data_IF_687522704881
#
_entry.id   IF_687522704881
#
_cell.length_a   1.000
_cell.length_b   1.000
_cell.length_c   1.000
_cell.angle_alpha   90.00
_cell.angle_beta   90.00
_cell.angle_gamma   90.00
#
_symmetry.space_group_name_H-M   'P 1'
#
loop_
_entity.id
_entity.type
_entity.pdbx_description
1 polymer ?
#
# COMPACT_ATOMS: atom_id res chain seq x y z
N UNK A 1 14.36 -12.29 -2.14
CA UNK A 1 14.70 -12.47 -1.02
C UNK A 1 16.42 -12.78 -1.45
N UNK A 2 16.62 -13.67 -1.65
CA UNK A 2 18.20 -13.90 -1.70
C UNK A 2 18.83 -12.93 -1.91
N UNK A 3 18.45 -11.90 -3.47
CA UNK A 3 19.35 -10.33 -3.30
C UNK A 3 19.28 -9.22 -2.37
N UNK A 4 18.08 -8.99 -1.44
CA UNK A 4 18.03 -7.95 -0.11
C UNK A 4 18.17 -8.78 0.86
N UNK A 5 18.42 -10.62 0.79
CA UNK A 5 19.48 -10.84 1.92
C UNK A 5 21.23 -10.38 1.47
N UNK A 6 21.54 -10.25 0.72
CA UNK A 6 23.08 -10.34 0.14
C UNK A 6 23.29 -8.70 -0.11
N UNK A 7 22.25 -7.60 0.22
CA UNK A 7 22.30 -6.25 0.28
C UNK A 7 22.42 -5.41 -0.96
N UNK A 8 21.58 -5.74 -2.09
CA UNK A 8 20.75 -5.28 -2.85
C UNK A 8 19.06 -4.88 -2.79
N UNK A 9 18.56 -3.91 -3.53
CA UNK A 9 17.06 -3.41 -3.48
C UNK A 9 16.61 -4.25 -4.33
N UNK A 10 16.18 -5.13 -3.85
CA UNK A 10 14.95 -6.48 -4.60
C UNK A 10 14.12 -6.11 -5.08
N UNK A 11 13.60 -6.34 -6.81
CA UNK A 11 12.07 -5.56 -6.79
C UNK A 11 12.02 -6.94 -7.66
N UNK A 12 10.86 -7.26 -7.81
CA UNK A 12 10.02 -8.26 -8.63
C UNK A 12 8.20 -7.76 -9.10
N UNK A 13 8.31 -7.88 -10.28
CA UNK A 13 6.89 -7.68 -10.81
C UNK A 13 6.46 -8.91 -11.27
N UNK A 14 4.64 -9.09 -11.27
CA UNK A 14 4.00 -9.70 -11.32
C UNK A 14 2.25 -9.47 -11.64
N UNK A 15 1.33 -10.58 -11.93
CA UNK A 15 0.08 -9.65 -11.26
C UNK A 15 -0.82 -10.95 -10.40
N UNK A 16 -2.19 -10.39 -9.83
CA UNK A 16 -2.57 -11.50 -8.87
C UNK A 16 -2.27 -12.82 -9.09
N UNK A 17 -2.47 -13.76 -10.10
CA UNK A 17 -2.23 -14.96 -9.88
C UNK A 17 -0.58 -15.44 -9.34
N UNK A 18 0.49 -14.68 -9.79
CA UNK A 18 1.80 -14.38 -9.73
C UNK A 18 1.96 -14.12 -8.17
N UNK A 19 0.78 -13.59 -7.44
CA UNK A 19 0.94 -12.84 -5.84
C UNK A 19 0.68 -14.03 -5.24
N UNK A 20 -0.45 -14.61 -5.70
CA UNK A 20 -1.23 -16.04 -4.81
C UNK A 20 -0.07 -16.88 -4.68
N UNK A 21 1.29 -16.72 -6.07
CA UNK A 21 2.09 -18.29 -5.96
C UNK A 21 3.39 -17.77 -4.56
N UNK A 22 3.45 -16.19 -4.94
CA UNK A 22 4.42 -15.81 -4.11
C UNK A 22 4.12 -15.45 -2.40
N UNK A 23 2.86 -16.02 -2.25
CA UNK A 23 2.41 -15.25 -0.81
C UNK A 23 3.26 -16.56 0.29
N UNK A 24 3.48 -17.10 0.18
CA UNK A 24 4.70 -17.62 1.60
C UNK A 24 6.16 -17.01 1.33
N UNK A 25 6.83 -16.52 0.03
CA UNK A 25 7.91 -15.77 -0.14
C UNK A 25 7.70 -14.35 0.62
N UNK A 26 6.29 -13.91 0.55
CA UNK A 26 6.05 -12.47 0.94
C UNK A 26 6.24 -13.20 2.54
N UNK A 27 5.38 -14.02 3.24
CA UNK A 27 5.54 -14.58 4.52
C UNK A 27 6.36 -14.32 5.25
N UNK A 28 7.56 -15.25 4.52
CA UNK A 28 8.97 -14.98 4.37
C UNK A 28 9.70 -13.89 4.70
N UNK A 29 9.83 -12.96 3.31
CA UNK A 29 10.04 -11.53 3.77
C UNK A 29 9.31 -10.34 5.16
N UNK A 30 8.93 -10.69 5.03
CA UNK A 30 8.14 -10.39 6.77
C UNK A 30 8.44 -10.81 7.74
N UNK A 31 8.80 -12.19 7.87
CA UNK A 31 9.38 -12.27 9.51
C UNK A 31 11.05 -12.13 9.06
N UNK A 32 11.36 -12.28 8.27
CA UNK A 32 12.88 -12.24 7.98
C UNK A 32 13.34 -10.59 8.18
N UNK A 33 12.36 -9.95 7.84
CA UNK A 33 12.80 -8.77 8.21
C UNK A 33 13.82 -8.09 6.36
N UNK A 34 13.51 -8.27 5.40
CA UNK A 34 14.08 -8.12 4.12
C UNK A 34 13.48 -7.14 3.33
N UNK A 35 14.27 -5.99 2.72
CA UNK A 35 13.51 -5.41 1.65
C UNK A 35 13.09 -5.70 0.62
N UNK A 36 12.14 -5.79 -0.21
CA UNK A 36 11.23 -6.03 -0.84
C UNK A 36 10.43 -5.31 -1.41
N UNK A 37 10.54 -4.91 -2.81
CA UNK A 37 9.11 -4.35 -3.63
C UNK A 37 8.59 -5.46 -4.14
N UNK A 38 7.37 -5.77 -4.41
CA UNK A 38 6.44 -6.58 -5.24
C UNK A 38 5.48 -5.59 -6.08
N UNK A 39 5.79 -5.95 -7.33
CA UNK A 39 4.59 -4.67 -8.59
C UNK A 39 3.65 -5.78 -8.48
N UNK A 40 2.63 -5.70 -8.34
CA UNK A 40 1.53 -6.45 -8.88
C UNK A 40 0.99 -5.04 -9.54
N UNK A 41 0.64 -5.80 -11.30
CA UNK A 41 -0.49 -5.03 -12.05
C UNK A 41 -1.44 -6.38 -12.10
N UNK A 42 -2.70 -5.66 -11.65
CA UNK A 42 -3.35 -6.20 -11.57
C UNK A 42 -4.52 -6.35 -12.60
N UNK A 43 -5.19 -7.38 -13.03
CA UNK A 43 -6.32 -7.77 -14.38
C UNK A 43 -7.48 -8.39 -12.90
N UNK A 44 -8.65 -8.62 -14.38
CA UNK A 44 -9.70 -9.13 -13.88
C UNK A 44 -9.25 -10.80 -13.91
N UNK A 45 -9.79 -10.88 -12.71
CA UNK A 45 -9.35 -12.82 -12.09
C UNK A 45 -11.42 -13.55 -12.01
N UNK A 46 -11.42 -14.24 -11.31
CA UNK A 46 -10.33 -15.09 -11.38
C UNK A 46 -8.88 -16.17 -12.06
N UNK A 47 -7.92 -16.03 -11.24
CA UNK A 47 -6.42 -16.83 -12.27
C UNK A 47 -5.88 -16.01 -13.15
N UNK A 48 -6.34 -17.12 -14.44
CA UNK A 48 -5.83 -16.15 -15.72
C UNK A 48 -6.95 -15.15 -15.86
N UNK A 49 -8.22 -15.21 -15.43
CA UNK A 49 -9.31 -14.06 -15.70
C UNK A 49 -9.15 -13.52 -17.06
N UNK A 50 -9.71 -12.02 -16.92
CA UNK A 50 -9.26 -11.39 -18.50
C UNK A 50 -7.70 -10.87 -18.68
N UNK A 51 -6.81 -11.02 -19.43
CA UNK A 51 -5.83 -10.85 -20.11
C UNK A 51 -5.93 -9.21 -19.90
N UNK A 52 -4.77 -8.59 -19.84
CA UNK A 52 -4.89 -6.79 -19.82
C UNK A 52 -6.51 -6.43 -19.87
N UNK A 53 -7.36 -6.76 -19.19
CA UNK A 53 -8.31 -5.76 -18.40
C UNK A 53 -8.00 -5.55 -17.26
N UNK A 54 -8.56 -4.40 -17.09
CA UNK A 54 -8.62 -3.30 -16.02
C UNK A 54 -8.99 -4.05 -15.00
N UNK A 55 -8.71 -4.69 -13.24
CA UNK A 55 -9.66 -4.75 -11.89
C UNK A 55 -8.79 -4.22 -10.71
N UNK A 56 -9.03 -3.81 -10.07
CA UNK A 56 -8.56 -3.62 -8.67
C UNK A 56 -9.59 -4.87 -7.33
N UNK A 57 -9.18 -6.06 -8.06
CA UNK A 57 -9.42 -7.51 -7.28
C UNK A 57 -8.48 -7.59 -6.53
N UNK A 58 -6.76 -7.05 -6.09
CA UNK A 58 -5.97 -7.74 -5.67
C UNK A 58 -5.78 -6.97 -4.23
N UNK A 59 -6.45 -6.04 -3.57
CA UNK A 59 -6.35 -5.76 -2.17
C UNK A 59 -6.44 -5.56 -0.93
N UNK A 60 -7.08 -7.06 -0.99
CA UNK A 60 -7.64 -7.86 0.40
C UNK A 60 -6.44 -8.97 0.08
N UNK A 61 -6.22 -9.43 -0.98
CA UNK A 61 -4.71 -10.35 -1.19
C UNK A 61 -3.68 -10.04 -0.36
N UNK A 62 -3.19 -8.20 -1.38
CA UNK A 62 -2.33 -7.67 -0.99
C UNK A 62 -2.27 -7.13 0.91
N UNK A 63 -3.32 -7.41 1.42
CA UNK A 63 -3.21 -6.66 2.73
C UNK A 63 -2.93 -7.94 3.49
N UNK A 64 -3.92 -9.17 3.39
CA UNK A 64 -4.88 -9.99 4.72
C UNK A 64 -4.29 -11.79 3.53
N UNK A 65 -4.01 -12.03 2.10
CA UNK A 65 -3.12 -13.26 1.46
C UNK A 65 -2.71 -13.59 2.19
N UNK A 66 -1.74 -13.77 2.91
CA UNK A 66 -0.83 -14.83 3.66
C UNK A 66 -1.32 -15.25 4.87
N UNK A 67 -0.17 -16.78 5.09
CA UNK A 67 -0.51 -17.21 6.45
C UNK A 67 -0.14 -16.77 7.91
N UNK A 68 -0.76 -16.57 8.92
CA UNK A 68 -0.25 -15.54 10.24
C UNK A 68 -0.58 -14.37 9.78
N UNK A 69 -0.04 -14.00 10.93
CA UNK A 69 -0.11 -12.37 11.02
C UNK A 69 1.11 -11.56 10.01
N UNK A 70 1.16 -11.28 9.22
CA UNK A 70 2.23 -10.94 8.41
C UNK A 70 1.71 -9.99 8.09
N UNK A 71 1.83 -8.55 8.45
CA UNK A 71 1.36 -7.28 8.30
C UNK A 71 2.79 -6.64 6.88
N UNK A 72 1.72 -6.04 5.87
CA UNK A 72 2.73 -5.34 4.62
C UNK A 72 2.25 -4.05 4.56
N UNK A 73 3.29 -3.42 4.01
CA UNK A 73 2.54 -2.10 3.46
C UNK A 73 2.04 -2.48 1.45
N UNK A 74 0.93 -1.40 1.35
CA UNK A 74 0.24 -1.52 0.59
C UNK A 74 0.14 -0.02 -0.23
N UNK A 75 0.96 0.06 -1.39
CA UNK A 75 0.62 1.13 -1.88
C UNK A 75 0.04 1.23 -3.41
N UNK A 76 -1.07 2.18 -4.08
CA UNK A 76 -1.46 2.68 -5.35
C UNK A 76 -0.60 3.53 -6.09
N UNK A 77 -0.76 4.06 -7.74
CA UNK A 77 -0.44 4.62 -8.49
C UNK A 77 -1.48 5.11 -8.83
N UNK A 78 -1.52 6.38 -9.18
CA UNK A 78 -3.05 7.29 -9.54
C UNK A 78 -3.05 7.69 -11.10
N UNK A 79 -1.83 7.26 -11.76
CA UNK A 79 -1.91 8.14 -13.00
C UNK A 79 -0.65 7.12 -13.79
N UNK A 80 -0.73 6.66 -14.58
CA UNK A 80 0.63 6.36 -15.72
C UNK A 80 2.32 7.21 -15.05
N UNK A 81 2.06 8.44 -14.81
CA UNK A 81 3.62 9.29 -14.51
C UNK A 81 3.49 8.88 -12.77
N UNK A 82 2.60 8.74 -12.35
CA UNK A 82 2.92 8.82 -10.87
C UNK A 82 3.61 7.35 -10.07
N UNK A 83 3.33 6.32 -11.42
CA UNK A 83 3.86 5.06 -11.11
C UNK A 83 5.59 5.02 -10.61
N UNK A 84 6.19 5.87 -11.41
CA UNK A 84 7.56 6.37 -10.91
C UNK A 84 7.81 6.64 -9.44
N UNK A 85 7.27 8.05 -9.26
CA UNK A 85 7.19 8.37 -7.78
C UNK A 85 6.60 7.62 -6.82
N UNK A 86 5.55 6.89 -7.21
CA UNK A 86 5.21 5.49 -5.94
C UNK A 86 6.09 4.47 -5.88
N UNK A 87 6.63 4.08 -7.12
CA UNK A 87 7.64 2.60 -7.24
C UNK A 87 9.31 3.38 -6.13
N UNK A 88 9.51 4.53 -6.42
CA UNK A 88 10.38 5.46 -5.61
C UNK A 88 9.80 5.07 -4.02
N UNK A 89 8.51 5.58 -3.81
CA UNK A 89 8.47 5.66 -2.60
C UNK A 89 8.73 4.13 -1.66
N UNK A 90 7.88 3.39 -3.02
CA UNK A 90 8.17 1.34 -2.23
C UNK A 90 9.22 1.36 -1.96
N UNK A 91 10.35 1.66 -2.66
CA UNK A 91 11.70 1.23 -2.00
C UNK A 91 12.39 1.93 -0.84
N UNK A 92 12.05 3.25 -0.88
CA UNK A 92 11.87 4.54 0.43
C UNK A 92 11.58 3.49 1.36
N UNK A 93 10.44 3.37 1.85
CA UNK A 93 9.90 2.64 2.41
C UNK A 93 10.41 1.09 3.00
N UNK A 94 10.49 -0.09 2.18
CA UNK A 94 11.36 -1.03 1.93
C UNK A 94 12.66 -0.61 2.82
N UNK A 95 13.18 -0.15 2.19
CA UNK A 95 14.85 0.25 2.71
C UNK A 95 14.51 0.58 3.98
N UNK A 96 14.05 1.72 4.00
CA UNK A 96 14.24 2.56 5.36
C UNK A 96 13.39 1.53 6.88
N UNK A 97 12.49 1.22 6.63
CA UNK A 97 11.88 -0.11 7.73
C UNK A 97 11.98 -1.03 7.41
N UNK A 98 13.02 -1.99 6.64
CA UNK A 98 13.61 -3.36 6.39
C UNK A 98 11.77 -4.18 6.42
N UNK A 99 11.17 -3.64 5.03
CA UNK A 99 9.93 -4.52 5.49
C UNK A 99 9.57 -4.70 3.68
N UNK A 100 9.15 -5.94 3.51
CA UNK A 100 8.17 -6.21 1.89
C UNK A 100 7.39 -5.08 1.94
N UNK A 101 7.81 -4.32 0.66
CA UNK A 101 6.10 -3.70 0.29
C UNK A 101 5.45 -3.91 -1.16
N UNK A 102 4.38 -4.03 -1.22
CA UNK A 102 3.39 -4.47 -2.06
C UNK A 102 3.06 -2.59 -3.05
N UNK A 103 3.29 -2.67 -4.13
CA UNK A 103 2.58 -1.61 -5.16
C UNK A 103 1.87 -2.13 -6.10
N UNK A 104 0.43 -1.97 -6.03
CA UNK A 104 -1.09 -2.43 -6.59
C UNK A 104 -0.58 -1.43 -7.40
N UNK A 105 -0.58 -1.71 -9.05
CA UNK A 105 -1.02 -0.69 -10.13
C UNK A 105 -2.04 -1.78 -11.25
N UNK A 106 -2.70 -1.05 -11.52
CA UNK A 106 -3.76 -1.80 -12.79
C UNK A 106 -3.50 -2.07 -13.85
N UNK A 107 -4.49 -2.57 -14.99
CA UNK A 107 -4.38 -2.72 -15.90
C UNK A 107 -4.89 -1.35 -16.98
N UNK A 108 -5.21 -0.49 -16.37
CA UNK A 108 -5.61 0.90 -16.72
C UNK A 108 -4.13 1.61 -17.06
N UNK A 109 -3.74 1.75 -15.85
CA UNK A 109 -2.24 3.03 -15.54
C UNK A 109 -1.54 1.86 -16.49
N UNK A 110 -1.17 0.75 -16.29
CA UNK A 110 -0.36 -0.39 -16.37
C UNK A 110 0.18 -0.08 -18.37
N UNK A 111 -0.90 0.25 -19.18
CA UNK A 111 -1.36 0.30 -20.67
C UNK A 111 -1.75 1.96 -20.89
N UNK A 112 -1.83 2.88 -20.15
CA UNK A 112 -1.92 4.07 -19.87
C UNK A 112 -0.56 4.88 -20.10
N UNK A 113 -0.55 6.31 -20.96
CA UNK A 113 0.18 6.63 -21.20
C UNK A 113 -0.16 8.00 -20.81
N UNK A 114 0.68 8.96 -20.40
CA UNK A 114 0.60 10.42 -20.31
C UNK A 114 1.96 11.36 -20.02
N UNK A 115 2.00 12.63 -20.60
CA UNK A 115 3.00 13.54 -20.48
C UNK A 115 3.39 13.26 -18.92
N UNK A 116 4.63 13.42 -19.06
CA UNK A 116 5.78 13.15 -17.97
C UNK A 116 6.75 13.90 -18.07
N UNK A 117 7.29 14.71 -16.94
CA UNK A 117 8.46 15.45 -17.18
C UNK A 117 9.22 14.91 -15.93
N UNK A 118 10.42 14.11 -16.53
CA UNK A 118 11.55 13.55 -15.86
C UNK A 118 11.72 14.38 -14.33
N UNK A 119 11.94 13.70 -12.83
CA UNK A 119 11.76 14.66 -11.80
C UNK A 119 13.71 14.94 -12.05
N UNK A 120 13.76 15.67 -11.04
CA UNK A 120 14.83 16.51 -10.84
C UNK A 120 15.52 15.41 -9.66
N UNK A 121 16.53 14.36 -9.78
CA UNK A 121 16.63 13.62 -9.07
C UNK A 121 17.44 14.09 -7.86
N UNK A 122 17.97 15.76 -7.77
CA UNK A 122 18.33 16.31 -6.48
C UNK A 122 17.16 16.52 -5.67
N UNK A 123 16.09 16.56 -5.64
CA UNK A 123 14.70 16.87 -5.49
C UNK A 123 13.93 15.38 -5.07
N UNK A 124 14.33 14.17 -5.08
CA UNK A 124 13.68 12.90 -4.63
C UNK A 124 14.09 12.94 -2.98
N UNK A 125 13.37 12.47 -2.14
CA UNK A 125 13.98 12.25 -0.89
C UNK A 125 14.63 11.21 -0.65
N UNK A 126 15.97 11.08 0.16
CA UNK A 126 17.12 10.31 0.28
C UNK A 126 16.54 8.88 0.36
N UNK A 127 17.10 8.03 -0.17
CA UNK A 127 17.01 6.51 -0.05
C UNK A 127 17.36 5.88 1.55
N UNK A 128 17.72 5.93 2.76
CA UNK A 128 18.04 5.47 3.46
C UNK A 128 18.14 4.05 3.45
N UNK A 129 19.78 3.64 3.92
CA UNK A 129 20.00 1.97 4.12
C UNK A 129 20.20 1.97 5.38
N UNK A 130 19.98 1.08 5.80
CA UNK A 130 20.62 0.26 7.62
C UNK A 130 21.83 -0.84 7.06
N UNK A 131 22.31 -0.81 6.19
CA UNK A 131 23.48 -1.49 5.91
C UNK A 131 24.51 -1.52 7.17
N UNK A 132 24.58 -2.33 7.90
CA UNK A 132 25.76 -1.97 8.91
C UNK A 132 27.13 -2.33 8.72
N UNK A 133 28.16 -1.01 8.96
CA UNK A 133 29.28 -0.87 8.83
C UNK A 133 30.70 -1.87 10.04
N UNK A 134 30.02 -1.71 11.43
CA UNK A 134 30.75 -2.30 12.43
C UNK A 134 29.85 -3.09 13.11
N UNK A 135 30.17 -3.74 13.53
CA UNK A 135 30.65 -4.82 14.24
C UNK A 135 29.87 -4.62 16.01
N UNK A 136 30.34 -3.26 16.55
CA UNK A 136 30.28 -2.87 17.77
C UNK A 136 28.54 -2.85 17.95
N UNK A 137 27.85 -3.80 19.16
CA UNK A 137 26.94 -3.05 19.37
C UNK A 137 25.55 -4.06 18.45
N UNK A 138 26.61 -5.55 17.43
CA UNK A 138 25.16 -6.07 16.79
C UNK A 138 24.44 -6.87 17.03
N UNK A 139 23.48 -6.65 17.38
CA UNK A 139 22.39 -7.50 17.25
C UNK A 139 21.47 -7.79 16.02
N UNK A 140 21.28 -8.77 15.57
CA UNK A 140 20.34 -9.04 14.37
C UNK A 140 19.34 -8.85 14.37
N UNK A 141 18.12 -8.54 14.86
CA UNK A 141 16.61 -8.08 14.91
C UNK A 141 16.98 -6.91 16.40
N UNK A 142 17.63 -6.24 16.61
CA UNK A 142 17.43 -5.09 17.66
C UNK A 142 16.52 -3.78 16.86
N UNK A 143 15.35 -3.69 17.20
CA UNK A 143 14.49 -2.68 17.09
C UNK A 143 14.30 -1.87 17.90
N UNK A 144 15.71 -1.35 18.79
CA UNK A 144 15.43 -0.40 19.35
C UNK A 144 15.68 0.94 19.09
N UNK A 145 15.43 1.23 18.00
CA UNK A 145 15.05 2.77 16.90
C UNK A 145 13.86 2.61 17.11
N UNK A 146 13.80 4.22 16.68
CA UNK A 146 12.09 4.34 16.33
C UNK A 146 11.60 3.97 15.16
N UNK A 147 11.86 3.46 14.05
CA UNK A 147 11.59 3.06 13.17
C UNK A 147 11.22 1.45 13.05
N UNK A 148 12.03 0.77 14.11
CA UNK A 148 11.29 -0.58 14.55
C UNK A 148 12.10 -1.73 13.58
N UNK A 149 12.93 -0.85 12.87
CA UNK A 149 13.55 -1.57 11.30
C UNK A 149 14.73 -2.08 11.87
N UNK A 150 15.44 -3.45 11.96
CA UNK A 150 16.57 -4.57 12.29
C UNK A 150 17.78 -3.72 11.63
N UNK A 151 19.25 -3.60 11.97
CA UNK A 151 19.89 -3.53 11.40
C UNK A 151 19.75 -5.14 10.16
N UNK A 152 20.67 -3.71 8.95
CA UNK A 152 20.97 -4.82 7.68
C UNK A 152 22.17 -5.31 7.74
N UNK A 153 22.86 -6.50 8.20
CA UNK A 153 24.32 -7.22 8.47
C UNK A 153 24.39 -8.05 6.83
N UNK A 154 25.16 -7.63 6.10
CA UNK A 154 25.64 -8.29 4.71
C UNK A 154 26.06 -9.41 5.13
N UNK A 155 25.77 -10.73 4.24
CA UNK A 155 26.85 -12.18 4.67
C UNK A 155 28.34 -11.87 4.45
N UNK A 156 28.83 -12.78 5.01
CA UNK A 156 30.26 -12.31 4.99
C UNK A 156 30.85 -11.04 5.74
N UNK A 157 30.36 -10.27 6.20
CA UNK A 157 30.46 -9.43 7.06
C UNK A 157 31.30 -10.06 8.51
N UNK A 158 32.51 -9.88 8.97
CA UNK A 158 33.12 -10.53 10.37
C UNK A 158 32.74 -10.04 11.40
N UNK A 159 32.60 -11.06 12.41
CA UNK A 159 31.84 -10.96 13.53
C UNK A 159 30.08 -10.41 13.87
N UNK A 160 29.68 -10.70 12.83
CA UNK A 160 28.07 -10.83 11.99
C UNK A 160 27.80 -11.46 11.74
N UNK A 161 28.05 -12.43 11.96
CA UNK A 161 27.42 -14.06 11.54
C UNK A 161 25.94 -14.07 12.48
N UNK A 162 25.14 -14.21 11.71
CA UNK A 162 23.79 -14.78 12.60
C UNK A 162 22.94 -15.66 11.75
N UNK A 163 21.97 -16.05 11.84
CA UNK A 163 20.56 -17.00 11.63
C UNK A 163 20.23 -15.59 11.23
N UNK A 164 19.48 -16.09 9.56
CA UNK A 164 18.32 -15.85 8.91
C UNK A 164 16.99 -16.88 8.83
N UNK A 165 16.35 -16.94 9.03
CA UNK A 165 14.74 -18.11 8.24
C UNK A 165 13.91 -17.80 8.53
N UNK A 166 12.36 -17.98 8.23
CA UNK A 166 11.21 -18.31 8.52
C UNK A 166 10.66 -18.83 9.93
N UNK A 167 11.94 -19.78 11.14
CA UNK A 167 10.97 -19.25 12.21
C UNK A 167 11.25 -18.37 13.20
N UNK A 168 10.34 -18.45 14.02
CA UNK A 168 10.34 -16.93 14.87
C UNK A 168 11.14 -17.33 15.79
N UNK A 169 12.18 -16.07 16.73
CA UNK A 169 13.15 -15.92 16.78
C UNK A 169 12.82 -15.07 17.93
N UNK A 170 14.02 -14.86 18.80
CA UNK A 170 13.82 -14.03 20.02
C UNK A 170 14.49 -12.73 19.43
N UNK A 171 13.88 -11.71 19.72
CA UNK A 171 14.34 -10.09 19.90
C UNK A 171 16.03 -10.06 19.90
N UNK A 172 16.66 -9.17 19.19
CA UNK A 172 17.93 -9.16 19.60
C UNK A 172 18.34 -10.16 19.07
N UNK A 173 19.03 -11.19 19.79
CA UNK A 173 19.39 -12.04 19.56
C UNK A 173 18.94 -13.08 18.21
N UNK A 174 18.18 -13.04 17.71
CA UNK A 174 17.33 -13.80 16.27
C UNK A 174 17.40 -15.40 16.75
N UNK A 175 17.97 -15.61 18.08
CA UNK A 175 17.87 -17.70 17.98
C UNK A 175 16.47 -17.66 17.55
N UNK A 176 15.99 -18.94 17.64
CA UNK A 176 14.85 -19.94 17.06
C UNK A 176 14.31 -19.56 18.52
N UNK A 177 13.07 -18.95 18.63
CA UNK A 177 11.99 -19.15 19.88
C UNK A 177 11.17 -19.60 19.97
N UNK A 178 10.43 -20.66 20.70
CA UNK A 178 8.99 -21.51 20.81
C UNK A 178 8.39 -20.68 21.89
N UNK A 179 8.62 -19.86 22.89
CA UNK A 179 8.34 -19.44 23.66
C UNK A 179 7.10 -18.33 23.80
N UNK A 180 6.15 -18.70 23.72
CA UNK A 180 4.62 -17.98 23.02
C UNK A 180 4.73 -16.49 23.69
N UNK A 181 4.92 -15.82 25.01
CA UNK A 181 5.38 -14.33 25.06
C UNK A 181 6.21 -13.65 23.95
N UNK A 182 7.20 -14.33 24.21
CA UNK A 182 8.10 -13.88 22.54
C UNK A 182 7.47 -13.68 21.61
N UNK A 183 6.77 -14.86 21.03
CA UNK A 183 6.20 -15.18 20.03
C UNK A 183 5.02 -13.91 19.86
N UNK A 184 4.14 -13.54 20.49
CA UNK A 184 3.20 -12.19 20.85
C UNK A 184 3.93 -10.90 20.92
N UNK A 185 5.35 -10.85 21.51
CA UNK A 185 5.53 -9.48 21.29
C UNK A 185 6.12 -9.13 19.81
N UNK A 186 7.00 -10.38 19.64
CA UNK A 186 7.43 -10.09 17.61
C UNK A 186 6.22 -10.22 16.65
N UNK A 187 5.11 -10.84 16.68
CA UNK A 187 3.65 -10.36 16.13
C UNK A 187 3.36 -8.36 16.28
N UNK A 188 3.14 -8.29 17.61
CA UNK A 188 3.07 -6.77 17.95
C UNK A 188 3.67 -5.85 17.23
N UNK A 189 5.21 -6.34 17.38
CA UNK A 189 6.35 -5.52 16.60
C UNK A 189 6.31 -5.34 15.22
N UNK A 190 6.07 -6.47 14.78
CA UNK A 190 5.50 -6.57 12.91
C UNK A 190 4.40 -5.61 12.64
N UNK A 191 3.35 -5.34 13.21
CA UNK A 191 2.05 -4.83 13.12
C UNK A 191 2.67 -2.84 13.29
N UNK A 192 3.48 -3.39 14.55
CA UNK A 192 3.67 -1.49 14.77
C UNK A 192 4.74 -1.36 13.98
N UNK A 193 5.13 -2.00 13.32
CA UNK A 193 6.07 -0.92 12.58
C UNK A 193 5.13 -0.63 10.98
N UNK A 194 4.65 -1.48 10.96
CA UNK A 194 3.43 -0.66 9.96
C UNK A 194 2.98 0.37 9.91
N UNK A 195 2.15 0.31 11.67
CA UNK A 195 1.75 1.36 11.78
C UNK A 195 2.30 2.89 12.03
N UNK A 196 3.70 2.36 12.61
CA UNK A 196 4.49 3.77 12.45
C UNK A 196 5.03 4.55 10.92
N UNK A 197 4.67 3.71 9.93
CA UNK A 197 5.09 4.32 8.53
C UNK A 197 3.92 5.21 8.26
N UNK A 198 2.74 5.41 9.04
CA UNK A 198 1.82 6.16 8.83
C UNK A 198 2.08 7.62 9.39
N UNK A 199 3.19 7.42 10.19
CA UNK A 199 4.24 8.90 10.74
C UNK A 199 4.27 9.45 9.50
N UNK A 200 5.20 9.06 8.52
CA UNK A 200 6.21 9.00 7.45
C UNK A 200 5.53 9.38 6.23
N UNK A 201 3.94 8.93 6.18
CA UNK A 201 3.26 9.58 5.15
C UNK A 201 2.73 10.95 4.71
N UNK A 202 2.45 11.52 3.82
CA UNK A 202 1.85 12.80 3.31
C UNK A 202 0.56 12.54 3.92
N UNK A 203 0.04 13.73 4.45
CA UNK A 203 -1.96 13.82 4.86
C UNK A 203 -2.34 13.90 3.63
N UNK A 204 -3.33 12.78 3.74
CA UNK A 204 -4.28 12.76 2.75
C UNK A 204 -5.11 14.35 2.66
N UNK A 205 -5.57 14.74 1.37
CA UNK A 205 -5.90 15.95 0.62
C UNK A 205 -7.25 16.04 0.13
N UNK A 206 -7.94 16.40 0.47
CA UNK A 206 -9.22 16.32 -0.72
C UNK A 206 -9.23 17.42 -1.67
N UNK A 207 -9.57 17.08 -2.80
CA UNK A 207 -9.52 18.13 -4.17
C UNK A 207 -11.09 18.56 -3.84
N UNK A 208 -10.96 19.85 -3.65
CA UNK A 208 -12.19 20.73 -3.47
C UNK A 208 -12.50 21.13 -2.32
N UNK A 209 -13.32 21.67 -1.71
CA UNK A 209 -13.46 21.59 0.14
C UNK A 209 -13.27 20.72 1.01
N UNK A 210 -12.64 20.98 2.16
CA UNK A 210 -12.65 20.20 3.26
C UNK A 210 -13.45 19.48 3.90
N UNK A 211 -14.95 19.64 3.40
CA UNK A 211 -15.93 19.81 4.35
C UNK A 211 -17.44 19.63 3.01
N UNK A 212 -18.57 18.88 3.45
CA UNK A 212 -19.69 18.98 2.27
C UNK A 212 -20.63 18.02 2.44
N UNK A 213 -21.36 17.60 1.73
CA UNK A 213 -22.40 17.10 1.57
C UNK A 213 -21.55 15.50 0.73
N UNK A 214 -20.70 15.06 0.34
CA UNK A 214 -20.17 13.76 -0.17
C UNK A 214 -19.02 14.35 -0.49
N UNK A 215 -18.01 13.18 -0.10
CA UNK A 215 -16.60 12.83 0.13
C UNK A 215 -16.84 11.95 -1.01
N UNK A 216 -16.45 11.57 -2.22
CA UNK A 216 -15.61 10.70 -3.22
C UNK A 216 -14.67 10.08 -3.09
N UNK A 217 -14.41 8.87 -2.80
CA UNK A 217 -12.70 8.33 -2.22
C UNK A 217 -12.61 7.07 -3.54
N UNK A 218 -11.58 7.18 -4.10
CA UNK A 218 -11.32 6.19 -4.68
C UNK A 218 -9.30 5.44 -4.48
N UNK A 219 -8.86 4.98 -5.58
CA UNK A 219 -7.41 4.50 -5.23
C UNK A 219 -7.43 4.20 -6.86
N UNK A 220 -5.83 3.72 -7.58
CA UNK A 220 -5.32 3.26 -8.38
C UNK A 220 -6.35 3.79 -9.72
N UNK A 221 -6.27 3.34 -10.59
CA UNK A 221 -6.91 3.60 -12.00
C UNK A 221 -8.01 4.15 -12.06
N UNK A 222 -8.92 4.50 -11.08
CA UNK A 222 -9.79 5.77 -10.74
C UNK A 222 -9.72 6.93 -10.82
N UNK A 223 -8.85 7.20 -10.60
CA UNK A 223 -8.26 8.41 -10.34
C UNK A 223 -8.51 9.58 -11.05
N UNK A 224 -9.14 9.23 -12.57
CA UNK A 224 -9.32 10.50 -13.82
C UNK A 224 -10.45 10.37 -14.17
N UNK A 225 -11.33 9.45 -13.79
CA UNK A 225 -13.25 9.48 -13.78
C UNK A 225 -13.52 9.99 -12.70
N UNK A 226 -13.20 9.93 -11.47
CA UNK A 226 -13.79 10.29 -10.40
C UNK A 226 -13.23 11.43 -10.13
N UNK A 227 -11.86 12.42 -10.59
CA UNK A 227 -11.97 13.50 -10.73
C UNK A 227 -12.54 14.46 -11.27
N UNK A 228 -12.61 14.05 -12.81
CA UNK A 228 -13.47 14.69 -13.32
C UNK A 228 -15.13 14.86 -13.35
N UNK A 229 -15.96 14.05 -12.69
CA UNK A 229 -17.03 13.98 -12.76
C UNK A 229 -16.99 14.74 -11.26
N UNK A 230 -16.32 14.58 -10.28
CA UNK A 230 -16.15 15.48 -9.26
C UNK A 230 -16.29 17.13 -9.68
N UNK A 231 -15.53 17.80 -10.27
CA UNK A 231 -15.28 18.57 -11.45
C UNK A 231 -16.45 19.10 -11.98
N UNK A 232 -17.28 18.06 -12.50
CA UNK A 232 -18.59 18.63 -13.40
C UNK A 232 -19.54 18.79 -12.15
N UNK A 233 -19.49 17.90 -11.02
CA UNK A 233 -20.55 18.25 -10.01
C UNK A 233 -20.48 19.48 -9.37
N UNK A 234 -18.88 19.83 -9.03
CA UNK A 234 -18.71 20.87 -8.32
C UNK A 234 -18.92 22.41 -9.45
N UNK A 235 -18.67 22.35 -10.98
CA UNK A 235 -19.23 23.52 -11.60
C UNK A 235 -20.82 23.61 -11.59
N UNK A 236 -21.64 22.56 -11.54
CA UNK A 236 -22.83 22.18 -10.94
C UNK A 236 -23.44 22.80 -9.64
N UNK A 237 -22.85 23.24 -9.04
CA UNK A 237 -23.32 23.73 -7.70
C UNK A 237 -23.13 22.57 -6.43
N UNK A 238 -22.82 21.69 -6.73
CA UNK A 238 -23.14 20.43 -5.79
C UNK A 238 -21.59 20.96 -4.63
N UNK A 239 -21.92 20.49 -3.62
CA UNK A 239 -21.26 20.46 -2.23
C UNK A 239 -19.93 19.15 -1.97
N UNK A 240 -19.54 18.78 -3.27
CA UNK A 240 -18.58 17.28 -3.47
C UNK A 240 -17.11 17.88 -3.61
N UNK A 241 -16.09 16.29 -2.93
CA UNK A 241 -14.74 16.52 -2.73
C UNK A 241 -14.45 14.97 -3.32
N UNK A 242 -13.27 15.19 -4.09
CA UNK A 242 -12.41 13.99 -4.51
C UNK A 242 -11.37 14.04 -3.20
N UNK A 243 -11.28 12.75 -2.56
CA UNK A 243 -9.79 11.83 -2.01
C UNK A 243 -9.35 10.48 -2.85
N UNK A 244 -7.96 10.60 -3.35
CA UNK A 244 -7.52 9.60 -3.96
C UNK A 244 -6.22 9.02 -2.95
N UNK A 245 -6.81 7.96 -2.89
CA UNK A 245 -5.61 7.03 -1.64
C UNK A 245 -4.10 6.34 -2.79
N UNK A 246 -3.57 7.36 -2.58
CA UNK A 246 -2.20 5.98 -2.90
C UNK A 246 -1.12 5.03 -1.77
N UNK A 247 -1.72 5.44 -0.65
CA UNK A 247 -1.23 4.66 0.46
C UNK A 247 -2.80 3.96 1.21
N UNK A 248 -2.70 2.51 0.94
CA UNK A 248 -3.61 1.81 1.18
C UNK A 248 -3.67 0.93 2.49
N UNK A 249 -2.35 0.66 2.87
CA UNK A 249 -1.78 -0.24 4.16
C UNK A 249 -0.28 0.94 4.50
N UNK A 250 -0.31 1.15 5.25
CA UNK A 250 -1.22 1.94 6.37
C UNK A 250 -1.81 3.18 5.37
N UNK A 251 -3.03 3.29 6.07
CA UNK A 251 -3.75 4.59 5.75
C UNK A 251 -3.32 5.61 6.14
N UNK A 252 -3.29 6.95 5.55
CA UNK A 252 -2.66 8.30 6.56
C UNK A 252 -3.61 8.54 7.39
N UNK A 253 -2.66 8.99 8.51
CA UNK A 253 -2.88 9.20 10.00
C UNK A 253 -4.61 10.20 10.20
N UNK A 254 -4.46 11.13 9.07
CA UNK A 254 -5.77 12.27 8.94
C UNK A 254 -6.93 11.65 8.40
N UNK A 255 -7.09 10.69 7.73
CA UNK A 255 -8.00 9.98 6.79
C UNK A 255 -9.65 9.88 7.71
N UNK A 256 -9.37 9.42 9.35
CA UNK A 256 -10.85 9.72 10.05
C UNK A 256 -10.94 10.89 10.49
N UNK A 257 -10.34 12.12 10.21
CA UNK A 257 -10.75 13.31 10.66
C UNK A 257 -11.31 13.64 9.19
N UNK A 258 -10.85 13.52 8.09
CA UNK A 258 -11.65 13.82 6.87
C UNK A 258 -12.94 13.29 6.95
N UNK A 259 -12.99 11.94 7.09
CA UNK A 259 -14.50 11.38 6.60
C UNK A 259 -15.27 11.91 7.47
N UNK A 260 -15.25 12.40 8.81
CA UNK A 260 -16.34 12.93 9.29
C UNK A 260 -16.94 14.11 9.28
N UNK A 261 -16.00 15.05 8.03
CA UNK A 261 -16.45 15.99 8.24
C UNK A 261 -17.59 15.97 6.71
N UNK A 262 -17.56 15.08 5.91
CA UNK A 262 -18.66 14.96 5.08
C UNK A 262 -20.11 13.99 5.49
N UNK A 263 -21.23 14.95 4.91
CA UNK A 263 -22.43 13.99 5.76
C UNK A 263 -22.61 12.78 4.51
N UNK A 264 -22.02 11.90 3.50
CA UNK A 264 -21.86 11.50 2.91
C UNK A 264 -20.39 11.01 2.96
N UNK A 265 -20.09 9.32 2.69
CA UNK A 265 -19.09 9.03 1.74
C UNK A 265 -19.56 8.21 0.59
N UNK A 266 -18.92 7.96 -0.45
CA UNK A 266 -19.06 7.17 -1.68
C UNK A 266 -17.42 6.82 -1.83
N UNK A 267 -17.35 5.12 -2.16
CA UNK A 267 -15.99 4.72 -2.60
C UNK A 267 -16.31 4.10 -3.70
N UNK A 268 -15.69 4.52 -4.41
CA UNK A 268 -15.66 3.71 -6.09
C UNK A 268 -14.67 3.25 -6.71
N UNK A 269 -15.10 1.37 -6.79
CA UNK A 269 -13.90 0.67 -6.59
C UNK A 269 -13.93 -0.02 -8.00
N UNK A 270 -12.97 -1.05 -9.03
CA UNK A 270 -13.31 -2.03 -9.58
C UNK A 270 -13.30 -3.09 -9.21
N UNK A 271 -13.74 -3.05 -7.82
CA UNK A 271 -14.00 -4.89 -7.11
C UNK A 271 -15.26 -4.57 -7.07
N UNK A 272 -15.82 -5.24 -5.99
CA UNK A 272 -16.87 -5.53 -4.77
C UNK A 272 -16.78 -4.93 -3.94
N UNK A 273 -16.09 -4.18 -3.46
CA UNK A 273 -16.28 -2.64 -2.12
C UNK A 273 -15.15 -3.50 -1.09
N UNK A 274 -13.87 -3.68 -1.76
CA UNK A 274 -12.26 -4.00 -0.78
C UNK A 274 -12.31 -3.00 -0.09
N UNK A 275 -11.67 -2.19 -0.61
CA UNK A 275 -11.57 -0.76 0.73
C UNK A 275 -12.32 -0.21 1.27
N UNK A 276 -13.73 -0.08 0.61
CA UNK A 276 -14.67 0.05 1.27
C UNK A 276 -15.46 -0.70 2.61
N UNK A 277 -14.80 -1.76 2.42
CA UNK A 277 -14.90 -2.90 3.98
C UNK A 277 -13.91 -2.31 5.00
N UNK A 278 -12.44 -2.05 4.18
CA UNK A 278 -11.78 -1.78 5.00
C UNK A 278 -11.95 -0.50 6.02
N UNK A 279 -12.21 0.56 5.30
CA UNK A 279 -12.74 1.95 5.31
C UNK A 279 -14.20 1.52 6.63
N UNK A 280 -14.98 1.09 6.08
CA UNK A 280 -16.04 0.77 7.04
C UNK A 280 -15.46 0.06 8.18
N UNK A 281 -15.20 -1.06 8.27
CA UNK A 281 -14.43 -1.50 9.70
C UNK A 281 -13.25 -0.88 10.38
N UNK A 282 -12.65 0.04 9.98
CA UNK A 282 -11.25 0.71 10.79
C UNK A 282 -12.11 2.03 11.02
N UNK A 283 -13.20 2.77 10.17
CA UNK A 283 -13.35 3.50 10.80
C UNK A 283 -15.02 4.12 11.32
N UNK A 284 -15.68 2.63 11.28
CA UNK A 284 -17.38 2.54 11.58
C UNK A 284 -18.38 3.59 10.73
N UNK A 285 -17.39 3.75 9.45
CA UNK A 285 -18.16 5.17 8.70
C UNK A 285 -19.23 3.98 7.88
N UNK A 286 -20.74 4.49 7.88
CA UNK A 286 -21.86 4.20 6.55
C UNK A 286 -20.89 4.82 5.04
N UNK A 287 -19.86 4.11 4.60
CA UNK A 287 -19.54 4.64 3.23
C UNK A 287 -20.44 3.63 2.25
N UNK A 288 -20.77 4.44 1.34
CA UNK A 288 -21.66 4.00 -0.42
C UNK A 288 -20.71 3.75 -1.03
N UNK A 289 -20.84 2.01 -1.59
CA UNK A 289 -19.93 1.68 -2.37
C UNK A 289 -20.69 2.15 -3.79
N UNK A 290 -19.47 2.46 -4.60
CA UNK A 290 -19.99 2.53 -6.44
C UNK A 290 -18.87 1.42 -6.59
N UNK A 291 -19.13 -0.31 -7.04
CA UNK A 291 -18.50 -0.81 -7.77
C UNK A 291 -18.71 -1.65 -8.94
N UNK A 292 -17.95 -1.92 -9.68
CA UNK A 292 -17.71 -1.90 -11.44
C UNK A 292 -16.46 -3.44 -11.32
N UNK A 293 -17.09 -4.89 -12.34
CA UNK A 293 -16.52 -5.59 -12.59
C UNK A 293 -16.75 -6.17 -13.59
N UNK A 294 -16.14 -5.21 -14.66
CA UNK A 294 -16.15 -5.44 -15.84
C UNK A 294 -14.94 -5.78 -16.59
N UNK A 295 -13.87 -5.47 -16.10
CA UNK A 295 -12.75 -5.51 -17.00
C UNK A 295 -12.43 -4.16 -17.09
N UNK A 296 -12.87 -2.83 -17.16
CA UNK A 296 -13.69 -1.80 -17.73
C UNK A 296 -13.23 -0.81 -16.93
N UNK A 297 -12.24 0.51 -16.89
CA UNK A 297 -12.77 1.85 -15.68
C UNK A 297 -13.91 2.10 -15.69
N UNK A 298 -14.18 3.12 -15.00
CA UNK A 298 -15.05 3.96 -14.87
C UNK A 298 -14.97 4.71 -15.64
N UNK A 299 -16.66 5.26 -16.47
CA UNK A 299 -16.76 6.31 -17.01
C UNK A 299 -16.93 7.57 -16.48
N UNK A 300 -16.64 9.00 -16.96
CA UNK A 300 -17.33 9.93 -15.58
C UNK A 300 -18.45 10.18 -15.81
N UNK A 301 -19.75 9.81 -16.32
CA UNK A 301 -21.03 9.88 -16.11
C UNK A 301 -21.47 8.82 -15.66
N UNK A 302 -20.94 7.67 -15.45
CA UNK A 302 -21.27 6.70 -14.58
C UNK A 302 -21.06 6.91 -13.13
N UNK A 303 -20.07 7.66 -12.89
CA UNK A 303 -19.26 7.96 -11.20
C UNK A 303 -20.80 9.68 -10.99
N UNK A 304 -20.43 10.37 -11.92
CA UNK A 304 -21.54 11.86 -11.83
C UNK A 304 -22.84 11.38 -11.77
N UNK A 305 -23.81 10.65 -12.44
CA UNK A 305 -24.68 9.86 -12.07
C UNK A 305 -24.77 9.36 -10.51
N UNK A 306 -24.22 8.70 -9.86
CA UNK A 306 -24.07 8.41 -8.62
C UNK A 306 -24.04 9.48 -7.78
N UNK A 307 -23.20 10.04 -8.19
CA UNK A 307 -22.81 11.46 -7.04
C UNK A 307 -24.38 12.32 -6.63
N UNK A 308 -25.07 12.49 -7.86
CA UNK A 308 -26.16 13.18 -8.15
C UNK A 308 -27.74 12.73 -7.17
N UNK A 309 -27.16 11.14 -7.44
CA UNK A 309 -27.90 10.24 -6.61
C UNK A 309 -27.94 10.31 -4.97
N UNK A 310 -26.76 10.37 -4.75
CA UNK A 310 -26.20 10.18 -3.40
C UNK A 310 -26.39 12.24 -3.18
N UNK A 311 -26.30 12.98 -3.47
CA UNK A 311 -26.76 14.58 -3.20
C UNK A 311 -27.79 14.63 -3.20
N UNK A 312 -28.88 14.93 -4.73
CA UNK A 312 -29.71 15.29 -4.68
C UNK A 312 -30.82 14.29 -4.10
N UNK A 313 -30.79 13.26 -4.02
CA UNK A 313 -31.92 12.29 -3.00
C UNK A 313 -32.63 11.68 -4.14
N UNK A 314 -32.01 11.44 -5.44
CA UNK A 314 -32.89 11.14 -6.27
C UNK A 314 -32.84 9.58 -7.25
#
# INVERSE_FOLDING_TARGET
IGAAFAGDLAITATSGPGVALKSEALGLAVITELPLVLVNVQRGGPSTGLPTKTEQSDLNQAIYGRNGEAPMVVLAPATPADCFMMAYEACRIALKYMIPVILLSDGYIANGSEPWKIPDVNTLPDMETRILKKKEGFAPFNHGNPDLARPWALPGTPGMEHRIGGLEKWEETGHVSYDPENHQKMVELRQEKVDIIARDLPPAKPFGKESGDLLVIGWGGTHGALRSAVETAQSEGMSVSHLHLRHLNPLPQNLGEILVKFQKVMIAELNLGQLANIIRAKFLVDAVGLNKVQGKPFTQTEVFNKITELVKGA
#
